data_IF_231980351527
#
_entry.id   IF_231980351527
#
_cell.length_a   1.000
_cell.length_b   1.000
_cell.length_c   1.000
_cell.angle_alpha   90.00
_cell.angle_beta   90.00
_cell.angle_gamma   90.00
#
_symmetry.space_group_name_H-M   'P 1'
#
loop_
_entity.id
_entity.type
_entity.pdbx_description
1 polymer ?
#
# COMPACT_ATOMS: atom_id res chain seq x y z
N UNK A 1 4.16 -11.92 -6.27
CA UNK A 1 4.13 -12.18 -4.78
C UNK A 1 2.51 -11.74 -4.15
N UNK A 2 2.27 -11.99 -2.89
CA UNK A 2 1.43 -11.52 -2.33
C UNK A 2 1.15 -11.69 -0.55
N UNK A 3 1.22 -10.55 -0.20
CA UNK A 3 1.62 -10.22 0.83
C UNK A 3 0.08 -9.37 1.83
N UNK A 4 0.32 -9.24 3.65
CA UNK A 4 -0.89 -8.71 3.90
C UNK A 4 -0.23 -8.35 5.36
N UNK A 5 -0.85 -7.14 5.37
CA UNK A 5 -0.65 -6.33 6.78
C UNK A 5 -1.42 -5.47 7.57
N UNK A 6 -1.73 -5.39 9.09
CA UNK A 6 -2.81 -4.08 9.32
C UNK A 6 -2.17 -3.04 9.28
N UNK A 7 -3.32 -2.16 8.85
CA UNK A 7 -2.78 -0.53 8.87
C UNK A 7 -3.91 -0.04 10.10
N UNK A 8 -3.69 0.11 11.20
CA UNK A 8 -4.48 0.72 12.26
C UNK A 8 -5.74 -0.36 12.37
N UNK A 9 -7.07 -0.82 12.01
CA UNK A 9 -8.07 -1.52 12.01
C UNK A 9 -8.42 -2.06 10.46
N UNK A 10 -7.39 -1.39 9.88
CA UNK A 10 -7.50 -1.50 8.17
C UNK A 10 -7.16 -2.69 7.75
N UNK A 11 -6.99 -3.96 7.20
CA UNK A 11 -6.66 -5.23 6.90
C UNK A 11 -6.15 -4.57 5.20
N UNK A 12 -5.05 -5.05 5.08
CA UNK A 12 -3.94 -4.29 3.75
C UNK A 12 -3.64 -5.58 2.87
N UNK A 13 -4.22 -5.86 1.93
CA UNK A 13 -3.53 -6.62 1.04
C UNK A 13 -2.86 -6.27 0.05
N UNK A 14 -1.61 -6.40 -0.48
CA UNK A 14 -0.75 -6.35 -1.30
C UNK A 14 -0.71 -7.39 -2.48
N UNK A 15 -0.59 -7.65 -3.60
CA UNK A 15 0.11 -7.94 -4.72
C UNK A 15 0.50 -7.58 -5.74
N UNK A 16 1.59 -8.29 -6.26
CA UNK A 16 2.43 -8.32 -7.39
C UNK A 16 2.36 -9.34 -7.99
N UNK A 17 1.81 -8.84 -9.67
CA UNK A 17 1.49 -9.58 -10.57
C UNK A 17 2.38 -9.51 -11.89
N UNK A 18 3.04 -9.71 -12.51
CA UNK A 18 4.09 -10.26 -13.68
C UNK A 18 2.85 -10.19 -14.74
N UNK A 19 2.34 -9.37 -16.00
CA UNK A 19 1.90 -9.22 -16.83
C UNK A 19 2.35 -9.86 -18.19
N UNK A 20 3.67 -10.06 -18.60
CA UNK A 20 4.24 -10.76 -19.28
C UNK A 20 5.14 -12.02 -18.50
N UNK A 21 5.99 -12.31 -19.17
CA UNK A 21 7.08 -13.27 -19.11
C UNK A 21 7.94 -13.13 -17.78
N UNK A 22 8.70 -11.72 -18.49
CA UNK A 22 9.19 -10.53 -17.36
C UNK A 22 8.69 -9.63 -16.94
N UNK A 23 7.39 -8.91 -17.14
CA UNK A 23 7.32 -8.05 -17.00
C UNK A 23 6.00 -7.54 -18.20
N UNK A 24 5.35 -6.16 -18.37
CA UNK A 24 5.24 -5.41 -16.44
C UNK A 24 4.98 -5.87 -15.32
N UNK A 25 5.39 -5.28 -14.46
CA UNK A 25 4.53 -5.89 -12.61
C UNK A 25 3.22 -5.14 -12.79
N UNK A 26 2.25 -5.20 -12.31
CA UNK A 26 1.33 -4.45 -11.65
C UNK A 26 1.30 -4.71 -10.10
N UNK A 27 1.19 -3.35 -9.00
CA UNK A 27 1.06 -3.59 -8.10
C UNK A 27 -0.46 -3.73 -7.84
N UNK A 28 -0.77 -4.22 -6.97
CA UNK A 28 -2.47 -3.66 -6.45
C UNK A 28 -2.07 -4.09 -5.25
N UNK A 29 -2.77 -2.84 -4.12
CA UNK A 29 -2.61 -2.45 -3.04
C UNK A 29 -4.01 -2.24 -2.31
N UNK A 30 -4.88 -3.29 -1.95
CA UNK A 30 -6.66 -3.31 -1.82
C UNK A 30 -6.59 -2.89 0.26
N UNK A 31 -7.16 -2.14 0.39
CA UNK A 31 -7.84 -1.53 1.91
C UNK A 31 -9.17 -1.52 1.95
N UNK A 32 -9.45 -1.09 3.16
CA UNK A 32 -10.98 -0.83 3.28
C UNK A 32 -11.69 0.35 2.88
N UNK A 33 -10.91 1.21 1.87
CA UNK A 33 -11.08 2.08 1.32
C UNK A 33 -11.45 2.26 -0.36
N UNK A 34 -10.76 1.05 -0.78
CA UNK A 34 -10.65 1.11 -1.94
C UNK A 34 -8.85 0.25 -2.69
N UNK A 35 -8.09 0.72 -4.09
CA UNK A 35 -7.41 0.01 -3.96
C UNK A 35 -6.13 0.98 -4.83
N UNK A 36 -5.27 0.84 -4.64
CA UNK A 36 -4.31 1.76 -5.21
C UNK A 36 -3.81 0.50 -6.38
N UNK A 37 -3.56 0.91 -7.41
CA UNK A 37 -3.00 -0.01 -8.54
C UNK A 37 -2.00 0.70 -9.45
N UNK A 38 -0.27 0.85 -9.27
CA UNK A 38 0.88 1.27 -9.52
C UNK A 38 1.22 -0.15 -10.93
N UNK A 39 1.96 0.57 -11.87
CA UNK A 39 2.70 -0.40 -12.99
C UNK A 39 3.99 -0.04 -12.98
N UNK A 40 4.80 -1.34 -13.22
CA UNK A 40 6.23 -1.03 -13.09
C UNK A 40 7.39 -1.74 -13.97
N UNK A 41 8.11 -1.34 -14.47
CA UNK A 41 8.93 -2.24 -15.64
C UNK A 41 9.86 -3.19 -15.00
N UNK A 42 10.10 -2.93 -13.50
CA UNK A 42 10.88 -4.26 -13.15
C UNK A 42 10.10 -4.74 -11.53
N UNK A 43 9.99 -6.03 -11.46
CA UNK A 43 9.67 -6.45 -10.07
C UNK A 43 10.31 -5.85 -8.97
N UNK A 44 11.80 -5.46 -9.25
CA UNK A 44 12.51 -4.62 -8.25
C UNK A 44 11.63 -3.11 -7.32
N UNK A 45 11.33 -2.47 -8.66
CA UNK A 45 10.67 -1.10 -8.87
C UNK A 45 9.64 -1.31 -7.46
N UNK A 46 8.46 -2.07 -8.48
CA UNK A 46 6.80 -3.08 -7.70
C UNK A 46 7.56 -3.11 -6.04
N UNK A 47 8.71 -3.98 -6.03
CA UNK A 47 8.54 -4.22 -4.43
C UNK A 47 9.31 -3.48 -3.39
N UNK A 48 9.89 -2.04 -3.92
CA UNK A 48 10.29 -1.00 -3.45
C UNK A 48 9.31 0.17 -2.89
N UNK A 49 8.06 -0.07 -4.01
CA UNK A 49 7.17 0.50 -3.82
C UNK A 49 6.07 -0.09 -2.54
N UNK A 50 5.72 -1.05 -2.84
CA UNK A 50 5.26 -1.98 -1.53
C UNK A 50 5.46 -1.57 -0.63
N UNK A 51 6.70 -1.55 -0.04
CA UNK A 51 7.14 -1.82 1.28
C UNK A 51 7.14 0.16 1.66
N UNK A 52 7.18 1.38 0.49
CA UNK A 52 6.93 2.69 0.98
C UNK A 52 5.61 2.99 1.19
N UNK A 53 4.25 2.17 0.27
CA UNK A 53 3.13 1.94 0.77
C UNK A 53 2.74 1.10 1.93
N UNK A 54 3.08 0.63 2.69
CA UNK A 54 3.07 -0.16 3.65
C UNK A 54 3.33 0.94 4.73
N UNK A 55 4.45 1.17 4.51
CA UNK A 55 4.96 2.25 5.80
C UNK A 55 4.25 3.67 6.11
N UNK A 56 3.85 3.88 4.64
CA UNK A 56 2.67 5.15 4.72
C UNK A 56 1.74 4.83 5.19
N UNK A 57 0.86 3.55 4.78
CA UNK A 57 -0.40 3.39 5.12
C UNK A 57 -0.08 3.25 6.84
N UNK A 58 0.48 2.41 7.30
CA UNK A 58 0.50 1.71 8.47
C UNK A 58 0.77 3.25 9.43
N UNK A 59 1.69 4.08 9.20
CA UNK A 59 1.51 5.44 9.85
C UNK A 59 0.25 6.39 9.47
N UNK A 60 -0.64 6.34 8.76
CA UNK A 60 -1.60 7.14 8.45
C UNK A 60 -2.87 6.23 9.24
N UNK A 61 -2.38 5.32 9.51
CA UNK A 61 -3.74 4.90 10.18
C UNK A 61 -3.36 4.42 11.71
N UNK A 62 -2.05 4.39 12.23
CA UNK A 62 -1.62 4.79 13.50
C UNK A 62 -1.91 5.52 14.05
N UNK A 63 -1.38 6.70 13.56
CA UNK A 63 -1.79 8.04 14.25
C UNK A 63 -2.78 8.17 14.44
N UNK A 64 -2.74 8.63 15.89
CA UNK A 64 -3.85 8.55 16.72
C UNK A 64 -4.68 10.23 15.75
N UNK A 65 -5.92 10.46 15.44
CA UNK A 65 -6.42 11.72 15.10
C UNK A 65 -5.45 12.81 15.91
N UNK A 66 -4.85 13.55 15.71
CA UNK A 66 -4.43 15.03 16.47
C UNK A 66 -5.59 15.94 16.62
N UNK A 67 -6.33 15.94 17.84
CA UNK A 67 -7.57 16.52 18.09
C UNK A 67 -7.10 17.88 17.24
N UNK A 68 -8.36 18.47 16.65
CA UNK A 68 -8.24 19.54 16.54
C UNK A 68 -8.94 20.40 17.55
N UNK A 69 -8.35 20.72 18.35
CA UNK A 69 -8.57 22.02 19.21
C UNK A 69 -8.40 23.51 18.33
N UNK A 70 -9.49 23.61 17.85
CA UNK A 70 -10.00 25.10 17.72
C UNK A 70 -9.91 25.94 19.36
N UNK A 71 -8.48 26.13 19.16
CA UNK A 71 -8.83 27.45 20.10
C UNK A 71 -9.74 28.93 19.86
N UNK A 72 -10.54 28.90 20.41
CA UNK A 72 -11.32 30.24 20.55
C UNK A 72 -11.06 31.25 21.54
#
# INVERSE_FOLDING_TARGET
MNSLFMAGRDLVRSEITALGVDGPFRLTVSHGRGAIVEYFNTARAALVREAELEELLMSARGAVPAEKGVAI
#
